data_IF_572250337022
#
_entry.id   IF_572250337022
#
_cell.length_a   1.000
_cell.length_b   1.000
_cell.length_c   1.000
_cell.angle_alpha   90.00
_cell.angle_beta   90.00
_cell.angle_gamma   90.00
#
_symmetry.space_group_name_H-M   'P 1'
#
loop_
_entity.id
_entity.type
_entity.pdbx_description
1 polymer ?
#
# COMPACT_ATOMS: atom_id res chain seq x y z
N UNK A 1 -5.27 -5.37 1.96
CA UNK A 1 -6.36 -5.18 2.89
C UNK A 1 -6.85 -3.97 1.91
N UNK A 2 -6.32 -2.84 1.30
CA UNK A 2 -6.81 -1.81 0.49
C UNK A 2 -7.00 -2.22 -1.44
N UNK A 3 -5.83 -3.43 -1.14
CA UNK A 3 -6.50 -4.39 -2.69
C UNK A 3 -7.72 -5.05 -2.62
N UNK A 4 -7.70 -5.77 -1.43
CA UNK A 4 -8.84 -6.33 -0.75
C UNK A 4 -10.23 -5.82 -0.72
N UNK A 5 -10.16 -4.46 -0.31
CA UNK A 5 -11.35 -3.27 -0.40
C UNK A 5 -12.27 -3.21 -2.08
N UNK A 6 -10.78 -3.16 -2.85
CA UNK A 6 -10.93 -2.84 -4.47
C UNK A 6 -11.54 -3.98 -4.78
N UNK A 7 -11.02 -4.74 -4.25
CA UNK A 7 -11.41 -6.44 -5.30
C UNK A 7 -12.62 -6.84 -4.80
N UNK A 8 -13.09 -6.44 -3.75
CA UNK A 8 -14.29 -6.32 -2.98
C UNK A 8 -14.44 -7.66 -2.23
N UNK A 9 -13.53 -8.19 -1.90
CA UNK A 9 -13.37 -9.09 -0.60
C UNK A 9 -13.59 -8.47 0.34
N UNK A 10 -14.56 -10.48 1.20
CA UNK A 10 -15.22 -10.00 2.27
C UNK A 10 -14.24 -10.11 3.87
N UNK A 11 -13.15 -10.96 3.44
CA UNK A 11 -12.67 -11.58 4.71
C UNK A 11 -10.97 -11.51 3.87
N UNK A 12 -10.30 -11.28 4.49
CA UNK A 12 -8.97 -11.63 4.62
C UNK A 12 -8.39 -13.04 4.25
N UNK A 13 -9.06 -14.16 4.69
CA UNK A 13 -8.93 -15.47 4.28
C UNK A 13 -8.87 -16.02 2.72
N UNK A 14 -9.89 -14.77 2.63
CA UNK A 14 -10.44 -15.22 0.90
C UNK A 14 -9.41 -14.56 0.06
N UNK A 15 -9.21 -13.22 0.82
CA UNK A 15 -8.27 -12.30 -0.11
C UNK A 15 -6.72 -12.86 0.10
N UNK A 16 -6.22 -13.76 1.05
CA UNK A 16 -5.03 -14.13 1.01
C UNK A 16 -5.38 -15.73 0.15
N UNK A 17 -6.23 -15.94 -0.37
CA UNK A 17 -6.69 -17.62 -1.43
C UNK A 17 -6.10 -16.87 -3.00
N UNK A 18 -6.38 -15.30 -3.09
CA UNK A 18 -6.08 -15.22 -4.02
C UNK A 18 -4.58 -15.30 -4.05
N UNK A 19 -3.85 -15.71 -5.40
CA UNK A 19 -2.69 -16.14 -5.91
C UNK A 19 -1.85 -14.91 -6.10
N UNK A 20 -2.20 -14.29 -6.58
CA UNK A 20 -1.36 -12.47 -6.65
C UNK A 20 -1.84 -11.85 -5.62
N UNK A 21 -2.60 -11.59 -5.32
CA UNK A 21 -2.46 -10.67 -3.49
C UNK A 21 -1.79 -11.05 -3.03
N UNK A 22 -1.33 -12.32 -2.86
CA UNK A 22 -0.65 -13.85 -1.55
C UNK A 22 0.70 -13.64 -1.91
N UNK A 23 1.20 -13.41 -3.71
CA UNK A 23 2.45 -13.36 -3.44
C UNK A 23 2.74 -11.70 -3.46
N UNK A 24 1.58 -11.04 -4.05
CA UNK A 24 2.24 -9.26 -3.55
C UNK A 24 2.83 -9.48 -1.53
N UNK A 25 1.68 -9.40 -1.00
CA UNK A 25 2.00 -9.77 0.10
C UNK A 25 3.40 -10.15 0.36
N UNK A 26 3.27 -11.18 0.09
CA UNK A 26 5.00 -11.98 0.40
C UNK A 26 6.32 -11.49 0.02
N UNK A 27 6.15 -10.91 -1.22
CA UNK A 27 7.37 -10.57 -2.21
C UNK A 27 7.42 -9.05 -1.32
N UNK A 28 6.21 -8.30 -0.87
CA UNK A 28 6.93 -6.93 -0.36
C UNK A 28 7.31 -7.52 1.18
N UNK A 29 6.70 -8.26 1.69
CA UNK A 29 7.17 -8.81 3.19
C UNK A 29 9.19 -9.50 3.43
N UNK A 30 9.17 -10.58 1.99
CA UNK A 30 10.05 -11.35 2.21
C UNK A 30 11.58 -10.62 1.18
N UNK A 31 11.38 -9.77 0.20
CA UNK A 31 12.18 -8.48 -0.55
C UNK A 31 12.25 -7.69 -0.17
N UNK A 32 11.23 -6.82 0.28
CA UNK A 32 11.65 -5.39 0.34
C UNK A 32 11.38 -4.97 2.05
N UNK A 33 10.86 -5.99 2.75
CA UNK A 33 10.42 -5.50 4.10
C UNK A 33 11.47 -6.06 4.79
N UNK A 34 11.98 -7.28 4.46
CA UNK A 34 13.01 -8.23 5.86
C UNK A 34 13.70 -8.08 5.69
N UNK A 35 14.76 -7.35 4.47
CA UNK A 35 15.94 -7.28 4.16
C UNK A 35 16.43 -5.85 5.66
N UNK A 36 15.82 -5.08 5.72
CA UNK A 36 15.38 -3.81 6.72
C UNK A 36 15.91 -4.07 8.42
N UNK A 37 14.76 -5.28 8.20
CA UNK A 37 14.40 -6.03 10.07
C UNK A 37 16.04 -6.14 10.98
N UNK A 38 16.31 -5.06 11.97
CA UNK A 38 16.64 -5.66 13.11
C UNK A 38 16.15 -6.52 13.73
N UNK A 39 16.89 -7.93 13.94
CA UNK A 39 17.03 -8.75 14.54
C UNK A 39 16.78 -8.33 15.77
N UNK A 40 16.07 -8.58 16.80
CA UNK A 40 15.61 -8.60 17.77
C UNK A 40 16.14 -9.26 19.34
N UNK A 41 16.79 -10.34 18.72
CA UNK A 41 17.83 -11.77 19.48
C UNK A 41 16.58 -12.51 20.27
N UNK A 42 15.65 -12.27 20.16
CA UNK A 42 14.52 -13.57 20.90
C UNK A 42 13.31 -13.96 19.92
N UNK A 43 13.66 -13.68 19.11
CA UNK A 43 12.44 -14.27 17.72
C UNK A 43 13.16 -13.95 16.09
N UNK A 44 13.38 -14.86 15.53
CA UNK A 44 13.47 -14.68 14.01
C UNK A 44 13.03 -14.17 13.27
N UNK A 45 13.21 -12.97 12.75
CA UNK A 45 12.46 -12.12 12.24
C UNK A 45 11.68 -12.95 10.66
N UNK A 46 12.62 -13.75 9.77
CA UNK A 46 11.62 -14.61 9.01
C UNK A 46 10.67 -15.92 9.29
N UNK A 47 11.36 -16.46 10.44
CA UNK A 47 10.14 -17.47 11.19
C UNK A 47 9.02 -16.72 11.53
N UNK A 48 9.02 -15.67 12.23
CA UNK A 48 8.28 -14.67 12.45
C UNK A 48 6.95 -13.97 11.34
N UNK A 49 7.91 -14.04 10.05
CA UNK A 49 6.97 -13.03 8.77
C UNK A 49 6.33 -15.06 7.69
N UNK A 50 7.03 -15.55 8.36
CA UNK A 50 6.29 -17.04 7.56
C UNK A 50 5.20 -17.50 8.23
N UNK A 51 4.96 -17.32 9.81
CA UNK A 51 4.26 -17.76 10.51
C UNK A 51 2.88 -16.58 10.43
N UNK A 52 3.18 -15.51 10.36
CA UNK A 52 2.19 -14.54 10.08
C UNK A 52 1.47 -14.97 8.73
N UNK A 53 2.20 -15.00 7.73
CA UNK A 53 1.80 -15.20 6.11
C UNK A 53 1.10 -16.28 5.92
N UNK A 54 1.65 -17.35 6.30
CA UNK A 54 1.37 -18.90 6.06
C UNK A 54 0.37 -19.74 7.07
N UNK A 55 0.49 -19.13 8.07
CA UNK A 55 -0.39 -19.24 9.73
C UNK A 55 -1.53 -18.50 10.00
N UNK A 56 -1.29 -17.23 10.22
CA UNK A 56 -2.12 -16.40 10.56
C UNK A 56 -3.51 -15.54 10.26
N UNK A 57 -2.56 -14.95 8.58
CA UNK A 57 -3.55 -14.25 7.84
C UNK A 57 -4.23 -15.00 6.71
N UNK A 58 -3.85 -16.56 6.31
CA UNK A 58 -4.93 -16.96 5.68
C UNK A 58 -5.68 -18.07 6.40
N UNK A 59 -5.60 -17.85 7.72
CA UNK A 59 -6.98 -18.92 8.77
C UNK A 59 -8.03 -18.11 8.40
N UNK A 60 -8.94 -19.10 8.21
CA UNK A 60 -10.46 -18.82 8.28
C UNK A 60 -11.23 -18.74 9.44
N UNK A 61 -10.94 -18.93 10.60
CA UNK A 61 -11.19 -18.48 12.01
C UNK A 61 -10.58 -17.24 12.43
N UNK A 62 -10.30 -16.52 12.10
CA UNK A 62 -9.74 -15.02 12.08
C UNK A 62 -11.01 -14.29 11.41
N UNK A 63 -12.35 -14.13 12.18
CA UNK A 63 -12.63 -13.44 12.20
C UNK A 63 -12.52 -11.48 11.22
N UNK A 64 -11.69 -11.44 10.50
CA UNK A 64 -10.97 -10.16 10.10
C UNK A 64 -11.17 -10.05 8.24
N UNK A 65 -11.63 -8.29 8.29
CA UNK A 65 -11.66 -7.97 7.25
C UNK A 65 -10.79 -7.11 6.35
N UNK A 66 -11.11 -6.78 5.06
CA UNK A 66 -10.34 -5.85 4.55
C UNK A 66 -10.71 -4.15 5.27
N UNK A 67 -11.74 -4.04 5.06
CA UNK A 67 -12.07 -2.93 5.84
C UNK A 67 -11.55 -2.78 6.77
N UNK A 68 -11.78 -3.34 8.08
CA UNK A 68 -11.33 -3.59 9.54
C UNK A 68 -9.73 -3.02 9.71
N UNK A 69 -9.16 -4.17 8.68
CA UNK A 69 -7.90 -3.39 8.12
C UNK A 69 -7.12 -2.17 7.92
N UNK A 70 -8.01 -1.40 6.81
CA UNK A 70 -7.89 -0.79 6.05
C UNK A 70 -8.06 0.23 6.99
N UNK A 71 -8.56 0.31 8.38
CA UNK A 71 -8.63 1.78 8.97
C UNK A 71 -7.37 2.35 9.60
N UNK A 72 -6.99 3.49 9.84
CA UNK A 72 -5.73 4.39 9.97
C UNK A 72 -5.06 3.89 8.53
N UNK A 73 -5.13 4.35 7.75
CA UNK A 73 -4.34 3.97 7.02
C UNK A 73 -3.22 4.46 6.32
N UNK A 74 -3.78 5.65 6.66
CA UNK A 74 -3.19 6.85 5.95
C UNK A 74 -1.80 7.27 7.19
N UNK A 75 -1.89 6.84 8.54
CA UNK A 75 -0.81 6.76 9.35
C UNK A 75 0.04 5.54 9.68
N UNK A 76 -0.80 4.56 8.74
CA UNK A 76 0.08 3.15 9.09
C UNK A 76 1.20 3.16 7.82
N UNK A 77 0.64 4.37 6.68
CA UNK A 77 1.97 4.13 5.53
C UNK A 77 3.38 4.49 6.21
N UNK A 78 3.53 5.79 6.24
CA UNK A 78 4.50 6.58 7.22
C UNK A 78 5.50 5.32 7.75
N UNK A 79 4.40 4.84 9.30
CA UNK A 79 5.11 3.64 9.98
C UNK A 79 5.73 2.53 9.55
N UNK A 80 5.19 2.01 8.45
CA UNK A 80 5.19 0.53 8.11
C UNK A 80 6.29 0.88 6.93
N UNK A 81 6.07 1.27 5.56
CA UNK A 81 6.68 1.31 5.05
C UNK A 81 7.93 2.47 4.34
N UNK A 82 7.20 4.10 5.10
CA UNK A 82 8.40 5.17 5.09
C UNK A 82 9.53 4.41 5.95
N UNK A 83 9.34 3.83 7.13
CA UNK A 83 10.67 3.49 8.04
C UNK A 83 11.34 2.42 6.94
N UNK A 84 10.74 1.61 6.17
CA UNK A 84 11.25 0.70 5.05
C UNK A 84 12.09 1.28 3.95
N UNK A 85 11.60 2.71 3.72
CA UNK A 85 11.92 3.27 2.14
C UNK A 85 13.25 4.12 3.51
N UNK A 86 13.26 4.83 4.58
CA UNK A 86 14.52 5.41 5.31
C UNK A 86 15.79 4.29 5.53
N UNK A 87 15.60 3.16 5.73
CA UNK A 87 16.65 2.08 5.77
C UNK A 87 17.35 1.81 4.51
N UNK A 88 16.45 1.86 3.59
CA UNK A 88 17.22 1.89 1.89
C UNK A 88 17.71 2.98 1.49
N UNK A 89 17.54 3.87 2.09
CA UNK A 89 18.24 5.24 1.89
C UNK A 89 19.30 5.44 2.78
N UNK A 90 19.48 4.63 4.09
CA UNK A 90 20.56 4.85 5.14
C UNK A 90 21.47 3.72 4.56
N UNK A 91 20.98 3.11 4.07
CA UNK A 91 22.13 1.38 3.57
C UNK A 91 22.97 1.56 2.63
N UNK A 92 24.31 1.68 2.78
CA UNK A 92 25.65 1.06 1.90
C UNK A 92 25.10 0.27 0.41
N UNK A 93 24.36 -0.99 1.25
CA UNK A 93 24.27 -1.75 0.13
C UNK A 93 22.59 -2.15 -0.34
N UNK A 94 21.58 -1.41 -0.08
CA UNK A 94 20.27 -1.31 -0.26
C UNK A 94 20.24 -0.04 -1.24
N UNK A 95 19.38 0.16 -2.14
CA UNK A 95 18.82 1.25 -3.40
C UNK A 95 17.48 1.27 -3.09
N UNK A 96 17.25 2.68 -2.81
CA UNK A 96 15.55 3.02 -3.05
C UNK A 96 15.21 2.53 -4.15
N UNK A 97 16.05 3.17 -5.02
CA UNK A 97 15.61 2.65 -6.64
C UNK A 97 15.38 1.20 -6.90
N UNK A 98 15.62 0.01 -6.17
CA UNK A 98 14.87 -1.03 -6.47
C UNK A 98 13.64 -1.78 -5.87
N UNK A 99 12.84 -0.56 -4.93
CA UNK A 99 11.55 -0.66 -4.54
C UNK A 99 11.04 -0.27 -5.28
N UNK A 100 9.69 -1.75 -5.75
CA UNK A 100 9.08 -1.66 -6.76
C UNK A 100 7.72 -2.03 -6.49
N UNK A 101 7.39 -2.55 -5.26
CA UNK A 101 6.50 -3.17 -4.65
C UNK A 101 5.86 -2.27 -3.64
N UNK A 102 6.58 -1.11 -2.78
CA UNK A 102 6.17 -0.46 -2.05
C UNK A 102 5.05 0.21 -2.93
N UNK A 103 5.92 1.23 -3.65
CA UNK A 103 5.84 1.93 -4.80
C UNK A 103 3.81 1.83 -5.05
N UNK A 104 4.05 0.44 -5.66
CA UNK A 104 2.72 -0.67 -5.56
C UNK A 104 1.59 -0.22 -4.72
N UNK A 105 2.14 -0.43 -3.14
CA UNK A 105 1.35 -0.33 -2.26
C UNK A 105 0.85 1.09 -2.38
N UNK A 106 1.47 1.97 -2.21
CA UNK A 106 1.08 3.19 -2.31
C UNK A 106 -0.07 4.06 -3.76
N UNK A 107 0.19 3.29 -4.33
CA UNK A 107 -0.94 3.28 -5.61
C UNK A 107 -2.22 2.34 -5.05
N UNK A 108 -1.80 1.76 -4.64
CA UNK A 108 -2.91 0.72 -4.31
C UNK A 108 -3.97 1.69 -3.24
N UNK A 109 -3.25 2.44 -2.52
CA UNK A 109 -3.69 3.29 -1.55
C UNK A 109 -4.48 4.40 -1.74
N UNK A 110 -3.93 5.39 -3.21
CA UNK A 110 -4.95 6.46 -3.67
C UNK A 110 -5.54 5.32 -4.41
N UNK A 111 -5.59 4.61 -5.27
CA UNK A 111 -7.36 3.75 -5.45
C UNK A 111 -8.15 3.10 -4.83
N UNK A 112 -7.88 2.87 -3.51
CA UNK A 112 -9.01 2.87 -2.55
C UNK A 112 -9.73 4.00 -2.13
N UNK A 113 -8.84 5.42 -2.09
CA UNK A 113 -9.46 6.49 -1.36
C UNK A 113 -10.85 6.78 -2.43
N UNK A 114 -10.89 5.83 -3.53
CA UNK A 114 -11.79 7.28 -4.93
C UNK A 114 -13.14 6.08 -4.35
N UNK A 115 -12.82 5.00 -3.38
CA UNK A 115 -14.09 4.23 -3.12
C UNK A 115 -15.00 3.63 -3.73
N UNK A 116 -14.46 3.15 -4.79
CA UNK A 116 -15.01 2.72 -5.62
C UNK A 116 -14.44 1.17 -5.92
N UNK A 117 -15.00 0.18 -6.24
CA UNK A 117 -14.42 -1.34 -6.60
C UNK A 117 -14.14 -1.47 -8.10
N UNK A 118 -13.33 -2.75 -8.57
CA UNK A 118 -13.16 -2.77 -9.58
C UNK A 118 -14.45 -3.43 -10.68
N UNK A 119 -15.16 -3.77 -10.11
CA UNK A 119 -16.79 -3.68 -11.00
C UNK A 119 -17.12 -2.57 -10.69
N UNK A 120 -16.95 -1.46 -10.25
CA UNK A 120 -17.40 0.18 -10.32
C UNK A 120 -18.50 0.13 -9.41
N UNK A 121 -18.84 -1.07 -8.06
CA UNK A 121 -19.71 -0.56 -7.09
C UNK A 121 -19.01 0.35 -6.00
N UNK A 122 -19.64 1.58 -5.19
CA UNK A 122 -19.35 2.16 -4.61
C UNK A 122 -19.26 1.42 -3.03
N UNK A 123 -18.03 1.49 -2.41
CA UNK A 123 -18.17 1.16 -0.80
C UNK A 123 -17.51 2.56 0.39
N UNK A 124 -18.08 2.12 1.48
CA UNK A 124 -17.07 2.79 2.41
C UNK A 124 -15.43 2.80 2.69
N UNK A 125 -15.24 3.59 2.95
CA UNK A 125 -13.88 3.95 3.38
C UNK A 125 -13.98 3.51 4.46
N UNK A 126 -12.98 2.82 5.28
CA UNK A 126 -13.02 3.02 6.75
C UNK A 126 -12.46 4.09 7.06
N UNK A 127 -12.84 4.34 8.86
CA UNK A 127 -12.04 5.14 9.40
C UNK A 127 -10.94 5.71 9.24
N UNK A 128 -10.63 7.06 8.76
CA UNK A 128 -9.00 7.59 8.60
C UNK A 128 -8.71 9.04 9.18
N UNK A 129 -7.88 9.84 10.27
CA UNK A 129 -8.30 10.93 10.67
C UNK A 129 -7.65 11.72 9.58
N UNK A 130 -6.86 11.50 8.56
CA UNK A 130 -6.54 12.04 7.51
C UNK A 130 -7.36 12.34 6.03
N UNK A 131 -8.55 11.16 6.39
CA UNK A 131 -9.14 10.78 4.76
C UNK A 131 -9.64 12.48 4.41
N UNK A 132 -10.07 13.24 5.60
CA UNK A 132 -10.53 14.57 4.97
C UNK A 132 -9.58 15.05 3.82
N UNK A 133 -7.97 14.93 4.06
CA UNK A 133 -6.93 15.51 3.76
C UNK A 133 -6.65 14.88 2.38
N UNK A 134 -6.68 13.97 2.10
CA UNK A 134 -6.34 12.89 1.14
C UNK A 134 -7.61 12.49 0.45
N UNK A 135 -8.76 12.02 0.60
CA UNK A 135 -9.62 11.98 -0.51
C UNK A 135 -10.06 13.17 -1.48
N UNK A 136 -9.39 14.32 -1.47
CA UNK A 136 -10.37 15.44 -2.09
C UNK A 136 -8.92 15.20 -3.74
N UNK A 137 -7.88 14.78 -3.07
CA UNK A 137 -6.77 14.31 -4.81
C UNK A 137 -7.39 13.38 -5.68
N UNK A 138 -8.28 12.42 -5.21
CA UNK A 138 -8.89 11.51 -6.14
C UNK A 138 -10.21 11.51 -6.00
N UNK A 139 -10.90 11.78 -5.19
CA UNK A 139 -12.59 11.55 -5.20
C UNK A 139 -13.57 11.62 -6.58
N UNK A 140 -12.99 12.36 -7.24
CA UNK A 140 -13.87 13.13 -8.78
C UNK A 140 -12.49 11.84 -10.03
N UNK A 141 -11.96 11.60 -9.77
CA UNK A 141 -11.32 10.40 -10.84
C UNK A 141 -12.46 9.32 -11.03
N UNK A 142 -12.59 8.67 -12.12
CA UNK A 142 -13.03 7.89 -12.61
C UNK A 142 -12.70 6.47 -13.43
N UNK A 143 -12.82 5.51 -13.23
CA UNK A 143 -12.15 4.34 -13.29
C UNK A 143 -13.30 4.16 -15.33
N UNK A 144 -11.91 3.70 -15.82
CA UNK A 144 -12.16 3.98 -17.48
C UNK A 144 -11.73 4.88 -18.13
N UNK A 145 -11.94 6.06 -17.46
CA UNK A 145 -11.72 7.56 -18.31
C UNK A 145 -10.28 7.45 -18.74
N UNK A 146 -9.73 8.82 -19.23
CA UNK A 146 -9.01 8.93 -20.00
C UNK A 146 -7.91 9.38 -18.70
N UNK A 147 -7.02 8.83 -18.32
CA UNK A 147 -5.69 9.39 -17.42
C UNK A 147 -4.67 9.96 -17.86
N UNK A 148 -5.05 11.76 -17.77
CA UNK A 148 -3.88 12.11 -18.51
C UNK A 148 -2.44 12.22 -17.09
N UNK A 149 -1.37 11.28 -17.51
CA UNK A 149 -0.18 11.28 -16.44
C UNK A 149 0.38 12.52 -16.13
N UNK A 150 0.26 13.78 -16.84
CA UNK A 150 0.90 14.86 -16.62
C UNK A 150 -0.17 15.46 -15.49
N UNK A 151 -1.44 15.69 -15.80
CA UNK A 151 -1.93 16.44 -14.82
C UNK A 151 -2.24 15.41 -13.60
N UNK A 152 -2.35 14.38 -13.64
CA UNK A 152 -2.24 13.45 -12.52
C UNK A 152 -1.06 13.82 -11.70
N UNK A 153 0.38 13.66 -12.31
CA UNK A 153 1.79 14.06 -11.23
C UNK A 153 1.43 15.35 -10.80
N UNK A 154 0.83 16.27 -11.49
CA UNK A 154 0.79 17.91 -11.01
C UNK A 154 0.03 18.01 -9.69
N UNK A 155 -1.77 17.06 -9.94
CA UNK A 155 -2.42 17.16 -8.97
C UNK A 155 -1.85 16.29 -7.68
N UNK A 156 -1.12 15.19 -8.05
CA UNK A 156 -0.90 14.32 -6.51
C UNK A 156 0.86 14.79 -6.05
N UNK A 157 1.28 15.81 -6.78
CA UNK A 157 2.74 16.00 -6.22
C UNK A 157 2.59 16.73 -5.34
N UNK A 158 1.36 17.59 -4.35
CA UNK A 158 1.59 17.98 -3.28
C UNK A 158 1.63 16.94 -2.10
N UNK A 159 0.73 15.84 -2.39
CA UNK A 159 0.58 14.35 -1.66
C UNK A 159 1.64 13.88 -1.51
N UNK A 160 2.18 13.72 -2.83
CA UNK A 160 3.32 12.67 -3.17
C UNK A 160 4.37 13.02 -2.15
N UNK A 161 4.84 14.18 -1.66
CA UNK A 161 5.98 15.13 -1.31
C UNK A 161 5.54 15.14 0.07
N UNK A 162 4.50 14.63 0.97
CA UNK A 162 4.21 15.04 2.72
C UNK A 162 4.57 14.12 2.82
N UNK A 163 5.73 13.92 3.58
CA UNK A 163 6.35 13.24 4.33
C UNK A 163 5.64 12.56 5.92
N UNK A 164 4.59 13.75 6.38
CA UNK A 164 3.58 12.90 7.24
C UNK A 164 3.05 11.44 7.16
N UNK A 165 2.69 11.56 5.66
CA UNK A 165 1.61 10.51 5.51
C UNK A 165 2.70 9.22 4.79
N UNK A 166 3.58 9.46 3.88
CA UNK A 166 4.41 8.29 3.54
C UNK A 166 5.84 8.23 4.06
N UNK A 167 5.86 9.24 5.31
CA UNK A 167 7.21 8.96 5.64
C UNK A 167 8.14 9.50 5.33
N UNK A 168 8.40 9.65 4.15
CA UNK A 168 9.47 10.46 3.30
C UNK A 168 8.67 10.93 2.19
N UNK A 169 9.66 12.29 1.38
CA UNK A 169 8.89 12.67 0.41
C UNK A 169 9.73 11.80 -0.76
N UNK A 170 8.31 11.20 -1.45
CA UNK A 170 8.22 10.13 -2.55
C UNK A 170 9.25 10.91 -3.89
N UNK A 171 8.53 11.89 -3.69
CA UNK A 171 9.54 13.21 -5.16
C UNK A 171 11.03 12.91 -5.15
N UNK A 172 11.51 13.47 -3.75
CA UNK A 172 12.96 13.68 -3.26
C UNK A 172 13.28 12.02 -3.51
N UNK A 173 12.59 11.31 -2.78
CA UNK A 173 12.84 9.97 -3.14
C UNK A 173 13.17 8.93 -4.29
N UNK A 174 12.33 9.85 -5.10
CA UNK A 174 12.93 9.07 -6.42
C UNK A 174 11.76 7.79 -6.94
N UNK A 175 10.53 8.09 -6.08
CA UNK A 175 9.61 7.29 -6.11
C UNK A 175 8.64 7.07 -6.50
N UNK A 176 7.89 8.74 -6.64
CA UNK A 176 7.14 9.15 -6.98
C UNK A 176 6.19 8.64 -8.16
N UNK A 177 7.06 8.77 -9.33
CA UNK A 177 6.81 7.97 -11.12
C UNK A 177 6.56 6.88 -10.84
N UNK A 178 7.05 5.92 -10.32
CA UNK A 178 6.62 4.25 -10.07
C UNK A 178 5.29 4.05 -9.40
N UNK A 179 5.22 5.09 -8.50
CA UNK A 179 3.43 5.67 -7.60
C UNK A 179 2.39 5.85 -8.76
N UNK A 180 2.79 6.62 -9.58
CA UNK A 180 1.93 7.44 -10.84
C UNK A 180 1.48 6.59 -11.38
N UNK A 181 2.90 6.07 -12.19
CA UNK A 181 2.78 4.84 -13.20
C UNK A 181 1.63 3.75 -13.06
N UNK A 182 1.78 3.22 -11.70
CA UNK A 182 1.18 2.11 -11.06
C UNK A 182 -0.42 2.18 -10.88
N UNK A 183 -0.32 3.75 -10.31
CA UNK A 183 -2.04 4.46 -10.41
C UNK A 183 -2.97 4.81 -11.75
N UNK A 184 -2.07 5.34 -12.43
CA UNK A 184 -2.92 5.57 -14.04
C UNK A 184 -3.27 3.90 -14.54
N UNK A 185 -2.12 2.90 -14.24
CA UNK A 185 -2.46 1.45 -14.84
C UNK A 185 -3.40 1.03 -14.09
N UNK A 186 -3.82 1.57 -12.99
CA UNK A 186 -5.49 1.17 -12.10
C UNK A 186 -6.34 2.02 -12.51
N UNK A 187 -6.37 2.72 -13.26
CA UNK A 187 -7.36 3.35 -13.49
C UNK A 187 -8.21 2.56 -15.07
N UNK A 188 -7.20 2.13 -15.60
CA UNK A 188 -7.51 2.17 -17.37
C UNK A 188 -8.89 0.93 -16.62
#
# INVERSE_FOLDING_TARGET
AVYGCILGYQKISDEMNDAELKKLVETVGYVEGLPVVVNPGILDPKAFIDTVLQVRVPNPFMPDTPQRIATDTSQKLAIRFGETIKAYAESDELDVASLKLIPLVFAGWLRYLMAVDDAGNAFELSPDPLLATVRPYVQDLKLGAPADRETLSKTLAPLLSDASIFGVDLIFAGLSDRVLDAFVSMLQ
#
